data_IF_653633291548
#
_entry.id   IF_653633291548
#
_cell.length_a   1.000
_cell.length_b   1.000
_cell.length_c   1.000
_cell.angle_alpha   90.00
_cell.angle_beta   90.00
_cell.angle_gamma   90.00
#
_symmetry.space_group_name_H-M   'P 1'
#
loop_
_entity.id
_entity.type
_entity.pdbx_description
1 polymer ?
#
# COMPACT_ATOMS: atom_id res chain seq x y z
N UNK A 1 -31.38 70.21 -36.33
CA UNK A 1 -32.27 69.44 -37.10
C UNK A 1 -33.30 68.92 -35.97
N UNK A 2 -34.79 68.95 -36.36
CA UNK A 2 -35.69 68.91 -36.06
C UNK A 2 -36.29 67.45 -36.16
N UNK A 3 -36.36 66.86 -35.27
CA UNK A 3 -36.67 65.44 -35.40
C UNK A 3 -38.43 65.58 -35.60
N UNK A 4 -38.39 64.91 -36.59
CA UNK A 4 -40.11 64.80 -37.21
C UNK A 4 -40.29 63.14 -36.89
N UNK A 5 -40.99 63.32 -35.55
CA UNK A 5 -41.95 61.75 -35.58
C UNK A 5 -41.61 61.62 -33.88
N UNK A 6 -42.38 60.35 -33.29
CA UNK A 6 -42.22 60.09 -31.76
C UNK A 6 -41.17 58.73 -31.95
N UNK A 7 -40.42 58.96 -30.71
CA UNK A 7 -39.04 57.52 -30.62
C UNK A 7 -39.97 56.65 -30.61
N UNK A 8 -39.51 55.00 -31.47
CA UNK A 8 -39.79 53.74 -31.39
C UNK A 8 -39.06 53.28 -30.38
N UNK A 9 -39.67 52.67 -29.74
CA UNK A 9 -38.76 51.67 -28.81
C UNK A 9 -38.81 50.04 -29.26
N UNK A 10 -37.65 49.81 -29.44
CA UNK A 10 -38.10 47.97 -30.03
C UNK A 10 -37.29 47.56 -29.05
N UNK A 11 -38.15 46.59 -28.49
CA UNK A 11 -37.54 45.15 -27.40
C UNK A 11 -36.56 44.40 -27.85
N UNK A 12 -35.61 44.05 -27.94
CA UNK A 12 -35.06 42.91 -29.06
C UNK A 12 -34.96 41.65 -27.38
N UNK A 13 -35.90 40.56 -27.49
CA UNK A 13 -35.45 39.93 -26.21
C UNK A 13 -34.62 38.91 -26.86
N UNK A 14 -33.53 38.38 -25.98
CA UNK A 14 -32.41 37.27 -26.20
C UNK A 14 -33.20 36.08 -26.13
N UNK A 15 -33.11 35.57 -27.28
CA UNK A 15 -33.49 34.03 -26.93
C UNK A 15 -32.53 32.67 -27.33
N UNK A 16 -31.22 33.42 -27.40
CA UNK A 16 -29.80 32.77 -27.13
C UNK A 16 -29.99 31.57 -25.94
N UNK A 17 -29.86 30.58 -25.92
CA UNK A 17 -29.67 29.79 -24.51
C UNK A 17 -27.81 29.13 -24.75
N UNK A 18 -27.24 29.53 -23.64
CA UNK A 18 -25.70 28.64 -23.56
C UNK A 18 -26.66 27.05 -23.54
N UNK A 19 -25.88 26.67 -24.01
CA UNK A 19 -25.81 24.63 -23.62
C UNK A 19 -25.46 24.78 -22.26
N UNK A 20 -26.04 23.93 -21.07
CA UNK A 20 -25.36 23.33 -19.83
C UNK A 20 -23.86 23.20 -19.69
N UNK A 21 -23.05 23.49 -19.32
CA UNK A 21 -21.74 22.74 -19.41
C UNK A 21 -22.16 20.80 -18.72
N UNK A 22 -21.30 20.16 -19.93
CA UNK A 22 -21.33 18.85 -18.75
C UNK A 22 -20.35 18.39 -18.62
N UNK A 23 -19.36 17.22 -17.41
CA UNK A 23 -18.73 17.07 -17.16
C UNK A 23 -18.87 15.41 -16.85
N UNK A 24 -17.68 14.25 -16.92
CA UNK A 24 -17.92 13.23 -17.01
C UNK A 24 -16.15 12.74 -16.41
N UNK A 25 -16.24 11.81 -15.80
CA UNK A 25 -14.46 11.43 -15.49
C UNK A 25 -14.63 9.50 -15.94
N UNK A 26 -14.03 8.54 -16.41
CA UNK A 26 -14.00 7.60 -16.45
C UNK A 26 -12.51 6.92 -16.28
N UNK A 27 -12.48 5.49 -15.61
CA UNK A 27 -11.21 5.04 -15.54
C UNK A 27 -11.19 4.03 -17.07
N UNK A 28 -9.69 3.72 -17.12
CA UNK A 28 -9.55 3.08 -18.01
C UNK A 28 -9.98 1.33 -17.96
N UNK A 29 -9.92 1.16 -16.60
CA UNK A 29 -10.01 -0.28 -16.13
C UNK A 29 -10.88 0.39 -14.87
N UNK A 30 -11.81 -1.15 -14.29
CA UNK A 30 -12.41 -0.96 -12.78
C UNK A 30 -12.15 -1.81 -12.03
N UNK A 31 -10.76 -2.81 -12.25
CA UNK A 31 -10.30 -3.84 -11.66
C UNK A 31 -8.71 -4.09 -11.74
N UNK A 32 -7.86 -3.44 -10.85
CA UNK A 32 -6.27 -4.05 -10.99
C UNK A 32 -5.72 -4.65 -9.46
N UNK A 33 -4.63 -4.47 -10.18
CA UNK A 33 -3.53 -5.91 -9.30
C UNK A 33 -2.89 -4.63 -8.50
N UNK A 34 -2.12 -4.31 -7.47
CA UNK A 34 -0.98 -3.71 -7.22
C UNK A 34 0.40 -3.91 -8.18
N UNK A 35 1.25 -3.02 -8.51
CA UNK A 35 2.06 -2.67 -9.22
C UNK A 35 1.19 -2.32 -10.80
N UNK A 36 0.11 -2.23 -11.22
CA UNK A 36 -0.46 -2.04 -11.89
C UNK A 36 -1.01 -0.29 -12.35
N UNK A 37 -1.15 -0.14 -13.44
CA UNK A 37 -1.58 1.02 -13.80
C UNK A 37 -3.46 1.28 -14.27
N UNK A 38 -3.73 3.16 -14.13
CA UNK A 38 -4.90 3.40 -14.97
C UNK A 38 -4.99 4.57 -15.19
N UNK A 39 -5.76 5.05 -15.89
CA UNK A 39 -5.47 6.27 -16.12
C UNK A 39 -7.62 6.81 -16.69
N UNK A 40 -7.57 8.07 -15.75
CA UNK A 40 -8.76 8.65 -15.72
C UNK A 40 -8.41 9.66 -16.80
N UNK A 41 -9.43 9.82 -17.37
CA UNK A 41 -9.94 10.46 -18.77
C UNK A 41 -11.16 10.91 -18.62
N UNK A 42 -11.17 12.56 -18.20
CA UNK A 42 -12.16 13.40 -18.12
C UNK A 42 -12.42 14.14 -19.95
N UNK A 43 -13.66 14.17 -19.66
CA UNK A 43 -14.68 14.43 -21.29
C UNK A 43 -15.69 15.33 -20.76
N UNK A 44 -15.80 16.89 -21.33
CA UNK A 44 -16.28 17.99 -21.05
C UNK A 44 -17.20 18.07 -22.21
N UNK A 45 -18.41 18.85 -22.32
CA UNK A 45 -19.05 19.26 -23.64
C UNK A 45 -19.31 21.16 -22.88
N UNK A 46 -19.69 22.11 -23.45
CA UNK A 46 -19.74 23.68 -23.19
C UNK A 46 -18.87 23.85 -22.41
N UNK A 47 -17.33 23.58 -22.26
CA UNK A 47 -16.28 24.22 -21.47
C UNK A 47 -15.31 24.56 -22.70
N UNK A 48 -14.77 25.46 -21.92
CA UNK A 48 -13.89 26.49 -23.26
C UNK A 48 -12.82 25.88 -23.21
N UNK A 49 -11.61 25.83 -23.73
CA UNK A 49 -10.15 25.24 -23.85
C UNK A 49 -8.97 26.06 -22.85
N UNK A 50 -8.61 25.41 -21.34
CA UNK A 50 -8.14 26.44 -20.76
C UNK A 50 -8.51 26.54 -20.10
N UNK A 51 -9.33 26.06 -19.43
CA UNK A 51 -10.64 25.81 -17.94
C UNK A 51 -9.39 24.59 -17.33
N UNK A 52 -9.01 25.28 -15.78
CA UNK A 52 -8.82 24.73 -15.16
C UNK A 52 -10.02 23.55 -14.51
N UNK A 53 -9.72 22.04 -13.99
CA UNK A 53 -10.73 21.05 -13.49
C UNK A 53 -9.70 20.68 -11.79
N UNK A 54 -9.98 20.28 -11.01
CA UNK A 54 -9.65 20.02 -10.33
C UNK A 54 -10.26 18.25 -9.95
N UNK A 55 -9.23 17.66 -9.24
CA UNK A 55 -9.66 15.92 -8.64
C UNK A 55 -8.83 15.15 -7.60
N UNK A 56 -9.49 14.34 -6.93
CA UNK A 56 -9.12 13.84 -6.01
C UNK A 56 -9.41 12.48 -5.78
N UNK A 57 -8.46 11.56 -5.44
CA UNK A 57 -8.50 10.35 -5.48
C UNK A 57 -9.40 9.59 -3.82
N UNK A 58 -9.99 9.09 -3.89
CA UNK A 58 -11.06 8.92 -2.15
C UNK A 58 -11.16 7.90 -2.21
N UNK A 59 -10.99 7.03 -1.07
CA UNK A 59 -11.25 5.87 -0.51
C UNK A 59 -12.77 5.72 -0.53
N UNK A 60 -13.03 4.34 -1.14
CA UNK A 60 -14.72 4.13 -1.11
C UNK A 60 -14.25 3.03 0.10
N UNK A 61 -13.69 2.12 -0.07
CA UNK A 61 -13.28 1.42 1.17
C UNK A 61 -12.00 0.92 1.47
N UNK A 62 -11.24 0.63 2.16
CA UNK A 62 -10.13 0.66 3.01
C UNK A 62 -9.44 2.06 3.36
N UNK A 63 -8.55 2.18 3.28
CA UNK A 63 -7.41 3.32 3.68
C UNK A 63 -6.33 3.70 2.49
N UNK A 64 -6.70 4.86 1.71
CA UNK A 64 -5.92 4.80 1.03
C UNK A 64 -5.25 5.84 1.32
N UNK A 65 -3.85 6.24 1.02
CA UNK A 65 -2.85 6.92 1.23
C UNK A 65 -1.96 7.23 0.34
N UNK A 66 -0.79 8.20 0.18
CA UNK A 66 0.21 8.30 -0.96
C UNK A 66 0.91 7.43 -1.70
N UNK A 67 1.52 6.69 -0.08
CA UNK A 67 2.30 5.39 -0.17
C UNK A 67 1.33 4.07 -1.13
N UNK A 68 0.12 4.15 -1.19
CA UNK A 68 -0.62 3.02 -1.89
C UNK A 68 -0.37 3.25 -3.93
N UNK A 69 0.51 4.59 -4.29
CA UNK A 69 0.32 4.29 -5.48
C UNK A 69 2.28 4.71 -5.62
N UNK A 70 2.63 4.23 -6.29
CA UNK A 70 4.52 4.22 -6.65
C UNK A 70 4.48 5.41 -7.62
N UNK A 71 3.23 6.02 -8.43
CA UNK A 71 3.42 7.07 -9.45
C UNK A 71 1.69 7.96 -9.41
N UNK A 72 1.88 9.19 -9.15
CA UNK A 72 0.49 9.78 -9.24
C UNK A 72 0.46 10.27 -7.89
N UNK A 73 -0.53 11.28 -7.65
CA UNK A 73 -1.03 12.14 -6.51
C UNK A 73 -1.82 11.39 -5.99
N UNK A 74 -2.50 12.03 -4.57
CA UNK A 74 -4.33 11.99 -4.39
C UNK A 74 -5.03 13.08 -4.64
N UNK A 75 -4.63 14.06 -5.11
CA UNK A 75 -5.26 15.53 -5.82
C UNK A 75 -4.34 15.92 -6.64
N UNK A 76 -5.01 16.70 -8.18
CA UNK A 76 -4.13 17.05 -8.71
C UNK A 76 -5.27 18.38 -9.53
N UNK A 77 -4.94 18.81 -10.52
CA UNK A 77 -5.62 19.25 -11.91
C UNK A 77 -5.56 19.10 -13.01
N UNK A 78 -5.97 19.45 -13.75
CA UNK A 78 -6.09 19.41 -15.23
C UNK A 78 -6.73 20.61 -16.49
N UNK A 79 -5.56 20.89 -17.16
CA UNK A 79 -6.34 21.86 -17.89
C UNK A 79 -7.13 21.69 -19.22
N UNK A 80 -8.76 21.81 -19.33
CA UNK A 80 -9.25 21.50 -20.89
C UNK A 80 -8.70 21.78 -21.51
N UNK A 81 -8.34 20.69 -22.76
CA UNK A 81 -7.74 21.18 -24.20
C UNK A 81 -8.47 20.10 -25.18
N UNK A 82 -9.21 20.33 -26.04
CA UNK A 82 -10.36 19.98 -26.92
C UNK A 82 -11.45 18.90 -26.50
N UNK A 83 -11.69 19.61 -25.08
CA UNK A 83 -13.35 18.82 -24.72
C UNK A 83 -12.57 18.33 -23.52
N UNK A 84 -11.24 17.82 -22.83
CA UNK A 84 -10.94 17.37 -22.09
C UNK A 84 -9.10 16.97 -21.73
N UNK A 85 -9.01 16.36 -20.91
CA UNK A 85 -7.58 15.66 -20.45
C UNK A 85 -7.75 14.62 -19.55
N UNK A 86 -6.18 13.95 -19.42
CA UNK A 86 -6.51 12.48 -18.81
C UNK A 86 -5.12 12.47 -17.85
N UNK A 87 -4.94 11.89 -16.92
CA UNK A 87 -3.97 11.56 -16.00
C UNK A 87 -3.96 10.21 -15.36
N UNK A 88 -2.86 9.50 -14.85
CA UNK A 88 -2.62 8.27 -14.78
C UNK A 88 -2.11 7.80 -12.93
N UNK A 89 -2.39 7.26 -12.82
CA UNK A 89 -1.63 6.76 -11.23
C UNK A 89 -1.46 5.20 -11.65
N UNK A 90 -0.37 4.84 -10.79
CA UNK A 90 0.24 3.31 -11.13
C UNK A 90 -0.12 2.98 -9.12
N UNK A 91 -0.28 2.06 -8.84
CA UNK A 91 -0.94 1.81 -7.78
C UNK A 91 0.68 0.97 -7.14
N UNK A 92 1.11 1.41 -6.05
CA UNK A 92 2.25 0.43 -5.50
C UNK A 92 2.38 -1.11 -4.98
N UNK A 93 3.63 -1.37 -5.58
CA UNK A 93 3.47 -3.16 -5.29
C UNK A 93 4.32 -2.82 -3.61
N UNK A 94 3.98 -3.63 -2.91
CA UNK A 94 4.87 -3.79 -1.68
C UNK A 94 4.86 -5.17 -1.24
N UNK A 95 4.97 -5.56 -0.12
CA UNK A 95 5.10 -6.84 0.37
C UNK A 95 4.40 -6.99 2.12
N UNK A 96 3.42 -5.67 1.62
CA UNK A 96 2.43 -5.66 2.91
C UNK A 96 1.09 -6.26 2.84
N UNK A 97 0.56 -7.03 3.35
CA UNK A 97 -0.79 -7.32 3.08
C UNK A 97 -1.88 -6.52 3.48
N UNK A 98 -2.66 -5.52 2.94
CA UNK A 98 -3.39 -4.78 3.08
C UNK A 98 -5.04 -5.41 2.94
N UNK A 99 -4.95 -6.09 2.07
CA UNK A 99 -5.93 -6.64 1.60
C UNK A 99 -6.71 -5.74 0.45
N UNK A 100 -7.66 -6.10 0.34
CA UNK A 100 -8.38 -5.61 -1.19
C UNK A 100 -9.32 -3.97 -0.79
N UNK A 101 -9.02 -3.03 -1.62
CA UNK A 101 -8.92 -2.08 -1.63
C UNK A 101 -10.28 -1.29 -2.85
N UNK A 102 -11.00 -0.58 -2.13
CA UNK A 102 -11.36 -0.02 -3.45
C UNK A 102 -11.45 1.78 -3.41
N UNK A 103 -11.30 2.66 -4.49
CA UNK A 103 -10.94 3.93 -4.63
C UNK A 103 -12.39 4.73 -5.60
N UNK A 104 -12.65 5.93 -5.47
CA UNK A 104 -13.08 6.44 -6.80
C UNK A 104 -12.31 7.54 -7.00
N UNK A 105 -12.47 8.08 -7.99
CA UNK A 105 -11.49 9.47 -8.44
C UNK A 105 -13.01 10.57 -8.60
N UNK A 106 -13.14 11.73 -7.99
CA UNK A 106 -13.85 12.78 -7.88
C UNK A 106 -13.32 14.09 -8.52
N UNK A 107 -14.12 14.58 -9.53
CA UNK A 107 -13.81 16.06 -10.26
C UNK A 107 -14.53 17.15 -9.51
N UNK A 108 -13.68 18.35 -9.99
CA UNK A 108 -14.21 19.32 -9.07
C UNK A 108 -14.24 20.89 -10.02
N UNK A 109 -14.55 21.77 -9.63
CA UNK A 109 -14.67 22.85 -10.77
C UNK A 109 -13.93 24.10 -10.05
N UNK A 110 -13.29 23.68 -9.08
CA UNK A 110 -12.97 25.08 -7.48
C UNK A 110 -11.76 23.94 -6.80
N UNK A 111 -10.20 24.53 -6.30
CA UNK A 111 -9.43 24.29 -6.14
C UNK A 111 -9.40 23.46 -4.51
N UNK A 112 -10.68 24.00 -4.10
CA UNK A 112 -11.10 23.55 -2.52
C UNK A 112 -11.79 22.45 -2.51
N UNK A 113 -12.11 21.83 -3.64
CA UNK A 113 -12.87 20.68 -3.96
C UNK A 113 -14.42 20.44 -3.19
N UNK A 114 -14.65 21.41 -3.11
CA UNK A 114 -16.33 21.76 -2.84
C UNK A 114 -17.30 21.87 -3.66
N UNK A 115 -16.99 21.80 -5.31
CA UNK A 115 -18.08 21.44 -6.38
C UNK A 115 -17.95 20.36 -6.90
N UNK A 116 -18.36 19.56 -6.66
CA UNK A 116 -18.48 18.15 -7.06
C UNK A 116 -19.25 17.89 -7.99
N UNK A 117 -18.50 17.70 -9.55
CA UNK A 117 -19.28 17.63 -10.92
C UNK A 117 -19.20 16.06 -11.16
N UNK A 118 -18.39 15.56 -11.35
CA UNK A 118 -18.19 13.85 -11.91
C UNK A 118 -17.89 12.55 -10.82
N UNK A 119 -17.79 11.75 -11.27
CA UNK A 119 -16.95 10.55 -10.10
C UNK A 119 -16.89 9.42 -11.15
N UNK A 120 -15.74 9.13 -11.23
CA UNK A 120 -15.36 7.21 -11.38
C UNK A 120 -16.82 6.22 -10.88
N UNK A 121 -16.97 5.06 -11.98
CA UNK A 121 -17.15 4.02 -11.37
C UNK A 121 -16.45 3.76 -10.36
N UNK A 122 -16.57 2.42 -9.44
CA UNK A 122 -15.85 2.44 -8.11
C UNK A 122 -14.69 1.46 -8.82
N UNK A 123 -12.92 1.62 -8.40
CA UNK A 123 -12.27 1.13 -8.94
C UNK A 123 -11.74 -0.15 -7.95
N UNK A 124 -11.88 -0.93 -8.19
CA UNK A 124 -11.06 -2.29 -7.21
C UNK A 124 -9.80 -2.66 -7.09
N UNK A 125 -9.04 -2.77 -6.09
CA UNK A 125 -7.14 -2.72 -6.35
C UNK A 125 -7.06 -4.19 -5.29
N UNK A 126 -6.80 -5.01 -6.14
CA UNK A 126 -6.35 -6.22 -5.40
C UNK A 126 -4.99 -6.34 -4.51
N UNK A 127 -4.95 -6.48 -3.30
CA UNK A 127 -3.48 -7.11 -2.92
C UNK A 127 -3.21 -8.59 -3.52
N UNK A 128 -1.79 -8.24 -4.08
CA UNK A 128 -1.11 -9.09 -4.45
C UNK A 128 0.20 -9.31 -3.93
N UNK A 129 0.71 -8.95 -2.61
CA UNK A 129 1.38 -8.77 -1.77
C UNK A 129 1.19 -9.54 -1.19
N UNK A 130 2.59 -10.70 -0.83
CA UNK A 130 2.32 -11.47 -0.04
C UNK A 130 3.55 -11.18 1.14
N UNK A 131 3.11 -10.78 2.06
CA UNK A 131 4.36 -11.15 3.37
C UNK A 131 4.94 -12.08 3.50
N UNK A 132 5.58 -12.17 3.04
CA UNK A 132 6.90 -14.11 3.10
C UNK A 132 6.71 -14.53 4.42
N UNK A 133 6.12 -15.59 4.45
CA UNK A 133 6.84 -16.32 5.59
C UNK A 133 7.87 -16.11 6.50
N UNK A 134 8.05 -16.35 7.80
CA UNK A 134 9.16 -16.39 8.41
C UNK A 134 9.51 -17.64 8.44
N UNK A 135 11.10 -18.28 8.62
CA UNK A 135 11.51 -19.01 8.40
C UNK A 135 12.58 -19.44 9.81
N UNK A 136 12.43 -20.05 10.21
CA UNK A 136 13.64 -20.84 11.76
C UNK A 136 14.44 -21.57 11.17
N UNK A 137 15.41 -21.52 10.97
CA UNK A 137 16.54 -23.45 11.25
C UNK A 137 17.33 -23.17 12.20
N UNK A 138 17.78 -24.17 12.85
CA UNK A 138 18.18 -24.67 14.27
C UNK A 138 19.48 -25.63 13.48
N UNK A 139 20.21 -25.28 13.87
CA UNK A 139 21.48 -26.03 13.44
C UNK A 139 23.05 -25.89 14.40
N UNK A 140 23.41 -27.37 14.12
CA UNK A 140 24.51 -27.52 15.32
C UNK A 140 25.45 -28.16 14.60
N UNK A 141 27.19 -28.18 15.23
CA UNK A 141 28.02 -28.46 14.35
C UNK A 141 28.02 -29.95 13.89
N UNK A 142 27.39 -30.51 15.25
CA UNK A 142 27.30 -31.93 15.07
C UNK A 142 26.45 -32.59 15.39
N UNK A 143 25.74 -33.21 15.08
CA UNK A 143 24.28 -34.22 15.73
C UNK A 143 24.68 -35.42 16.94
N UNK A 144 25.93 -35.54 16.79
CA UNK A 144 26.67 -36.23 17.80
C UNK A 144 27.89 -35.56 18.73
N UNK A 145 27.03 -35.47 20.39
CA UNK A 145 28.16 -34.69 21.41
C UNK A 145 27.89 -35.56 22.50
N UNK A 146 29.59 -35.58 22.92
CA UNK A 146 29.64 -36.89 24.10
C UNK A 146 29.72 -35.62 25.30
N UNK A 147 29.51 -36.37 26.45
CA UNK A 147 29.55 -35.54 28.12
C UNK A 147 30.81 -35.09 28.19
N UNK A 148 30.93 -33.96 28.53
CA UNK A 148 32.49 -33.30 28.85
C UNK A 148 32.59 -32.03 27.59
N UNK A 149 31.81 -32.41 26.54
CA UNK A 149 32.19 -31.64 25.29
C UNK A 149 31.16 -30.20 25.22
N UNK A 150 31.12 -29.30 24.30
CA UNK A 150 30.38 -28.20 24.72
C UNK A 150 29.85 -27.93 22.86
N UNK A 151 28.64 -27.34 22.98
CA UNK A 151 28.16 -27.48 21.46
C UNK A 151 27.81 -25.88 21.24
N UNK A 152 27.27 -24.96 20.49
CA UNK A 152 26.52 -24.16 20.04
C UNK A 152 25.55 -24.13 19.23
N UNK A 153 24.40 -23.96 19.63
CA UNK A 153 23.40 -24.44 18.45
C UNK A 153 23.16 -22.92 18.08
N UNK A 154 23.41 -22.32 16.70
CA UNK A 154 23.01 -21.52 15.22
C UNK A 154 21.60 -21.52 14.97
N UNK A 155 20.63 -20.00 15.56
CA UNK A 155 19.49 -19.80 14.97
C UNK A 155 20.02 -19.55 13.97
N UNK A 156 19.10 -19.81 12.72
CA UNK A 156 19.10 -18.36 11.64
C UNK A 156 17.36 -18.39 10.53
N UNK A 157 17.49 -16.93 10.69
CA UNK A 157 16.39 -16.82 10.37
C UNK A 157 15.61 -16.28 9.12
N UNK A 158 14.59 -16.27 8.44
CA UNK A 158 14.33 -15.68 7.07
C UNK A 158 13.09 -15.30 7.33
N UNK A 159 13.17 -13.35 6.52
CA UNK A 159 11.50 -12.70 6.92
C UNK A 159 11.09 -12.39 8.60
N UNK A 160 12.45 -12.14 9.41
CA UNK A 160 12.31 -12.20 10.61
C UNK A 160 12.69 -10.64 10.95
N UNK A 161 12.01 -9.81 11.68
CA UNK A 161 12.40 -8.38 11.67
C UNK A 161 13.85 -8.35 12.90
N UNK A 162 14.48 -7.63 12.56
CA UNK A 162 15.89 -7.75 13.63
C UNK A 162 15.06 -7.31 15.11
N UNK A 163 15.67 -7.74 16.37
CA UNK A 163 15.45 -7.33 17.46
C UNK A 163 13.95 -8.18 17.70
N UNK A 164 13.81 -9.20 17.13
CA UNK A 164 12.59 -10.50 17.40
C UNK A 164 13.22 -11.00 18.56
N UNK A 165 12.66 -11.37 19.76
CA UNK A 165 12.97 -12.10 19.97
C UNK A 165 12.49 -13.62 20.70
N UNK A 166 13.35 -14.76 20.10
CA UNK A 166 12.62 -15.96 20.09
C UNK A 166 12.73 -17.02 21.85
N UNK A 167 12.44 -18.07 21.69
CA UNK A 167 12.32 -18.73 23.09
C UNK A 167 12.95 -20.35 22.17
N UNK A 168 13.91 -20.64 23.53
CA UNK A 168 14.07 -21.85 22.87
C UNK A 168 14.02 -23.00 24.20
N UNK A 169 13.93 -24.29 23.69
CA UNK A 169 14.41 -25.37 24.94
C UNK A 169 15.21 -26.08 24.47
N UNK A 170 15.80 -27.17 24.90
CA UNK A 170 16.07 -28.30 24.81
C UNK A 170 15.62 -29.14 25.39
N UNK A 171 15.26 -30.60 24.47
CA UNK A 171 14.33 -31.93 25.10
C UNK A 171 15.04 -32.82 25.29
N UNK A 172 14.90 -33.63 26.06
CA UNK A 172 15.67 -35.43 26.29
C UNK A 172 16.71 -35.12 27.02
N UNK A 173 16.80 -33.89 27.60
CA UNK A 173 18.06 -33.14 28.59
C UNK A 173 17.67 -33.00 30.13
N UNK A 174 17.89 -33.13 31.06
CA UNK A 174 17.79 -32.34 32.41
C UNK A 174 18.77 -31.31 32.76
N UNK A 175 18.44 -30.46 33.72
CA UNK A 175 19.61 -29.28 33.87
C UNK A 175 20.90 -29.96 34.73
N UNK A 176 20.60 -30.88 35.07
CA UNK A 176 22.03 -31.70 35.98
C UNK A 176 23.06 -32.52 34.67
N UNK A 177 22.50 -32.31 33.57
CA UNK A 177 23.33 -32.78 32.80
C UNK A 177 23.94 -31.66 32.03
N UNK A 178 23.94 -30.45 32.32
CA UNK A 178 24.48 -28.89 32.08
C UNK A 178 25.74 -28.89 33.00
N UNK A 179 26.80 -28.47 32.60
CA UNK A 179 27.75 -27.56 33.13
C UNK A 179 27.69 -26.49 33.31
N UNK A 180 27.28 -26.21 32.21
CA UNK A 180 26.67 -24.71 31.67
C UNK A 180 26.12 -24.25 30.71
N UNK A 181 24.84 -23.38 30.41
CA UNK A 181 23.78 -23.10 30.01
C UNK A 181 22.87 -23.86 30.60
N UNK A 182 21.46 -23.33 29.74
CA UNK A 182 20.02 -23.14 30.62
C UNK A 182 19.32 -24.75 29.64
N UNK A 183 18.60 -25.08 30.12
CA UNK A 183 17.62 -26.17 29.36
C UNK A 183 16.22 -25.34 28.29
N UNK A 184 16.16 -24.11 28.91
CA UNK A 184 15.51 -23.24 28.29
C UNK A 184 16.16 -21.44 28.44
N UNK A 185 15.47 -20.87 27.03
CA UNK A 185 16.54 -19.44 26.92
C UNK A 185 15.56 -18.39 26.66
N UNK A 186 15.90 -17.72 25.86
CA UNK A 186 15.53 -16.58 24.76
C UNK A 186 16.90 -16.37 23.89
N UNK A 187 16.74 -15.75 23.45
CA UNK A 187 17.63 -15.08 21.63
C UNK A 187 17.31 -13.94 21.08
N UNK A 188 17.84 -13.02 20.92
CA UNK A 188 17.09 -11.50 20.12
C UNK A 188 17.67 -12.08 18.70
N UNK A 189 17.30 -11.83 17.57
CA UNK A 189 17.71 -11.74 16.06
C UNK A 189 18.20 -10.52 15.63
N UNK A 190 19.53 -10.79 15.46
CA UNK A 190 20.32 -9.71 14.57
C UNK A 190 20.81 -10.61 13.56
N UNK A 191 20.77 -9.63 12.41
CA UNK A 191 21.14 -9.96 10.81
C UNK A 191 20.86 -11.18 10.98
N UNK A 192 19.45 -11.36 10.97
CA UNK A 192 19.00 -12.78 10.45
C UNK A 192 19.73 -13.99 11.87
N UNK A 193 20.13 -13.71 12.87
CA UNK A 193 20.89 -14.59 13.47
C UNK A 193 21.01 -14.59 14.78
N UNK A 194 20.88 -15.90 15.88
CA UNK A 194 21.50 -15.82 17.02
C UNK A 194 22.05 -17.03 17.30
N UNK A 195 22.87 -17.31 18.45
CA UNK A 195 23.58 -18.40 19.02
C UNK A 195 23.76 -18.65 20.38
N UNK A 196 22.88 -19.92 20.77
CA UNK A 196 23.20 -20.26 22.45
C UNK A 196 24.47 -21.17 22.39
N UNK A 197 24.85 -21.16 23.61
CA UNK A 197 26.15 -22.80 24.02
C UNK A 197 25.61 -23.42 25.24
N UNK A 198 26.03 -24.29 25.04
CA UNK A 198 25.89 -25.30 26.19
C UNK A 198 27.05 -26.30 26.43
N UNK A 199 27.86 -26.75 27.78
CA UNK A 199 28.69 -27.62 28.42
C UNK A 199 28.01 -29.26 28.87
N UNK A 200 28.00 -30.07 28.22
CA UNK A 200 27.32 -30.97 29.03
C UNK A 200 28.42 -31.62 30.04
N UNK A 201 27.92 -32.16 30.87
CA UNK A 201 28.27 -32.67 32.44
C UNK A 201 28.94 -33.69 31.71
N UNK A 202 30.39 -34.19 33.00
CA UNK A 202 30.84 -35.38 32.75
C UNK A 202 30.26 -36.10 33.63
N UNK A 203 29.81 -37.15 34.03
CA UNK A 203 29.45 -37.75 34.68
C UNK A 203 29.79 -39.34 34.93
N UNK A 204 29.77 -40.10 35.92
CA UNK A 204 30.03 -41.93 35.85
C UNK A 204 27.96 -42.55 35.58
N UNK A 205 26.95 -42.15 35.20
CA UNK A 205 25.60 -42.34 34.76
C UNK A 205 25.42 -42.90 33.65
N UNK A 206 25.11 -44.13 33.34
CA UNK A 206 24.94 -44.15 32.08
C UNK A 206 23.63 -43.92 31.97
N UNK A 207 23.00 -43.20 31.09
CA UNK A 207 21.59 -42.09 31.14
C UNK A 207 21.12 -43.26 29.70
N UNK A 208 22.24 -43.83 28.51
CA UNK A 208 21.64 -44.30 27.48
C UNK A 208 21.62 -43.43 26.50
N UNK A 209 21.64 -43.32 25.24
CA UNK A 209 21.64 -43.10 23.82
C UNK A 209 19.92 -42.27 23.27
#
# INVERSE_FOLDING_TARGET
TNQVGNTLSITINDTSTSQAPTYSISPSVTQLNEGQSFTSTVTTTNINDGTTLYWVVDSHTGTINAGDFSSGALSGSGTISSGGFAFSHTVAEDAATEGTEKIIVKLYTDSGHTNNVANTSVITIFDTSTTANPVYVLSTPSSVIREGDTFTTTVTTTNVVDSTDLWWKLEGINSSDLTTGSIEGQGTVISNTFSFSHALAKDMTEEGT
#
